data_IF_367225361211
#
_entry.id   IF_367225361211
#
_cell.length_a   1.000
_cell.length_b   1.000
_cell.length_c   1.000
_cell.angle_alpha   90.00
_cell.angle_beta   90.00
_cell.angle_gamma   90.00
#
_symmetry.space_group_name_H-M   'P 1'
#
loop_
_entity.id
_entity.type
_entity.pdbx_description
1 polymer ?
#
# COMPACT_ATOMS: atom_id res chain seq x y z
N UNK A 1 -8.85 -0.35 5.85
CA UNK A 1 -8.07 -0.08 4.55
C UNK A 1 -9.13 0.97 3.60
N UNK A 2 -8.23 1.76 2.48
CA UNK A 2 -9.40 3.34 2.04
C UNK A 2 -8.67 2.93 0.57
N UNK A 3 -9.92 3.36 -0.33
CA UNK A 3 -9.49 2.93 -1.56
C UNK A 3 -9.47 4.64 -2.07
N UNK A 4 -8.73 4.53 -2.93
CA UNK A 4 -8.69 6.31 -3.98
C UNK A 4 -9.31 6.71 -4.18
N UNK A 5 -10.66 5.93 -4.50
CA UNK A 5 -11.96 6.57 -5.44
C UNK A 5 -12.93 6.94 -4.44
N UNK A 6 -12.59 6.78 -2.87
CA UNK A 6 -13.53 6.83 -2.11
C UNK A 6 -13.10 8.42 -1.52
N UNK A 7 -12.21 8.78 -1.61
CA UNK A 7 -11.01 9.78 -0.95
C UNK A 7 -10.72 10.96 -2.02
N UNK A 8 -10.61 12.02 -1.31
CA UNK A 8 -10.35 13.14 -2.08
C UNK A 8 -8.96 13.71 -2.38
N UNK A 9 -8.78 14.65 -3.07
CA UNK A 9 -7.14 14.67 -3.15
C UNK A 9 -6.52 15.47 -1.71
N UNK A 10 -7.69 16.78 -1.03
CA UNK A 10 -6.87 17.12 -0.05
C UNK A 10 -7.39 16.73 1.49
N UNK A 11 -8.15 15.75 1.34
CA UNK A 11 -8.85 14.75 2.55
C UNK A 11 -6.89 13.83 2.43
N UNK A 12 -6.75 12.89 1.41
CA UNK A 12 -5.53 11.98 1.50
C UNK A 12 -4.24 13.19 1.32
N UNK A 13 -3.98 14.50 1.44
CA UNK A 13 -2.90 14.92 1.59
C UNK A 13 -2.97 15.29 2.91
N UNK A 14 -4.05 15.64 3.60
CA UNK A 14 -4.18 15.67 5.33
C UNK A 14 -4.12 14.41 6.06
N UNK A 15 -4.39 13.24 5.64
CA UNK A 15 -4.23 11.92 6.60
C UNK A 15 -2.85 11.59 6.32
N UNK A 16 -2.08 11.96 4.82
CA UNK A 16 -0.76 11.43 4.84
C UNK A 16 0.38 12.66 5.42
N UNK A 17 -0.02 13.36 5.86
CA UNK A 17 0.64 14.59 6.62
C UNK A 17 0.59 14.70 8.25
N UNK A 18 -1.02 13.92 8.28
CA UNK A 18 -1.38 13.22 9.89
C UNK A 18 -0.77 11.60 9.90
N UNK A 19 0.11 11.06 9.37
CA UNK A 19 0.35 10.05 9.41
C UNK A 19 -0.24 8.61 9.59
N UNK A 20 -2.01 9.06 9.09
CA UNK A 20 -3.14 8.15 9.25
C UNK A 20 -2.99 7.31 7.88
N UNK A 21 -2.23 7.94 6.75
CA UNK A 21 -2.01 7.26 5.92
C UNK A 21 -0.41 7.19 5.35
N UNK A 22 0.42 6.06 5.65
CA UNK A 22 1.54 5.96 5.46
C UNK A 22 2.10 4.60 4.17
N UNK A 23 1.00 4.00 3.89
CA UNK A 23 1.42 3.39 2.85
C UNK A 23 0.42 3.08 1.60
N UNK A 24 0.77 2.76 0.49
CA UNK A 24 -0.13 2.55 -0.63
C UNK A 24 0.14 1.47 -1.38
N UNK A 25 -0.84 0.80 -1.99
CA UNK A 25 -1.48 -0.64 -2.85
C UNK A 25 -1.92 -1.02 -3.62
N UNK A 26 -1.62 -2.22 -4.38
CA UNK A 26 -2.72 -2.02 -5.80
C UNK A 26 -3.45 -3.42 -4.82
N UNK A 27 -4.93 -3.10 -4.89
CA UNK A 27 -6.25 -3.95 -4.77
C UNK A 27 -6.27 -4.92 -5.33
N UNK A 28 -5.99 -5.28 -6.85
CA UNK A 28 -5.78 -6.10 -7.79
C UNK A 28 -4.98 -7.08 -7.61
N UNK A 29 -4.05 -7.28 -7.34
CA UNK A 29 -2.50 -7.59 -7.52
C UNK A 29 -2.49 -7.81 -5.88
N UNK A 30 -3.07 -7.67 -4.59
CA UNK A 30 -2.88 -7.00 -3.26
C UNK A 30 -1.54 -7.04 -2.63
N UNK A 31 -0.98 -5.89 -3.28
CA UNK A 31 0.01 -5.73 -3.05
C UNK A 31 0.59 -4.25 -2.08
N UNK A 32 0.96 -4.04 -0.98
CA UNK A 32 1.57 -3.16 0.14
C UNK A 32 3.09 -2.40 -0.33
N UNK A 33 2.96 -1.33 0.01
CA UNK A 33 4.20 -0.56 -0.01
C UNK A 33 4.08 0.79 0.77
N UNK A 34 5.96 1.65 0.27
CA UNK A 34 5.82 2.68 0.22
C UNK A 34 5.23 3.45 -0.47
N UNK A 35 4.59 4.68 -0.17
CA UNK A 35 3.57 5.89 -0.85
C UNK A 35 4.98 6.39 -1.58
N UNK A 36 5.62 6.55 -2.03
CA UNK A 36 7.44 6.82 -3.04
C UNK A 36 7.40 6.06 -3.60
N UNK A 37 6.73 4.72 -4.12
CA UNK A 37 7.44 3.51 -4.58
C UNK A 37 7.00 4.16 -5.94
N UNK A 38 8.48 3.70 -7.01
CA UNK A 38 8.42 4.32 -8.48
C UNK A 38 7.40 3.48 -9.20
N UNK A 39 6.74 2.34 -8.95
CA UNK A 39 5.93 1.20 -9.60
C UNK A 39 4.10 1.80 -9.07
N UNK A 40 4.40 1.99 -7.87
CA UNK A 40 3.19 2.16 -7.80
C UNK A 40 2.59 3.88 -7.25
N UNK A 41 3.24 4.46 -8.26
CA UNK A 41 2.63 5.90 -8.49
C UNK A 41 2.48 6.11 -10.00
N UNK A 42 2.47 4.89 -10.44
CA UNK A 42 2.34 4.74 -11.67
C UNK A 42 0.63 3.44 -12.04
N UNK A 43 -0.06 3.72 -10.70
CA UNK A 43 -0.88 2.86 -10.45
C UNK A 43 -2.43 3.55 -11.13
N UNK A 44 -3.08 3.19 -11.84
CA UNK A 44 -4.32 3.78 -11.63
C UNK A 44 -5.07 3.70 -10.57
N UNK A 45 -6.10 5.02 -10.53
CA UNK A 45 -6.96 5.52 -9.03
C UNK A 45 -7.54 4.34 -8.76
N UNK A 46 -8.59 3.39 -9.72
CA UNK A 46 -9.06 2.64 -9.29
C UNK A 46 -8.97 1.10 -8.35
N UNK A 47 -7.14 0.85 -8.79
CA UNK A 47 -6.53 -0.17 -8.07
C UNK A 47 -5.69 0.18 -6.73
N UNK A 48 -5.52 1.47 -6.24
CA UNK A 48 -4.63 2.44 -5.14
C UNK A 48 -5.57 2.24 -4.22
N UNK A 49 -5.07 1.65 -3.41
CA UNK A 49 -5.46 1.68 -1.84
C UNK A 49 -4.43 2.50 -1.33
N UNK A 50 -4.70 2.58 0.14
CA UNK A 50 -4.23 3.27 1.93
C UNK A 50 -4.05 2.22 2.45
N UNK A 51 -3.28 2.38 3.59
CA UNK A 51 -2.93 1.77 4.79
C UNK A 51 -2.71 2.79 5.31
N UNK A 52 -2.91 2.73 6.74
CA UNK A 52 -2.21 3.17 8.17
C UNK A 52 -1.05 2.82 8.36
N UNK A 53 -0.59 1.36 8.12
CA UNK A 53 0.11 0.61 8.47
C UNK A 53 0.29 -0.55 8.37
N UNK A 54 1.76 -1.37 8.27
CA UNK A 54 1.96 -2.81 7.71
C UNK A 54 0.76 -3.74 8.40
N UNK A 55 0.62 -3.99 9.77
CA UNK A 55 -0.03 -4.85 10.12
C UNK A 55 -1.12 -4.72 9.43
N UNK A 56 -2.33 -3.54 9.33
CA UNK A 56 -3.53 -3.44 8.48
C UNK A 56 -3.27 -4.06 7.20
N UNK A 57 -2.60 -3.55 6.28
CA UNK A 57 -2.56 -4.28 5.06
C UNK A 57 -2.42 -5.62 5.13
N UNK A 58 -1.42 -6.36 5.71
CA UNK A 58 -1.35 -7.76 6.21
C UNK A 58 -2.98 -8.47 6.86
N UNK A 59 -3.46 -7.57 7.55
CA UNK A 59 -4.57 -8.52 7.76
C UNK A 59 -5.62 -8.42 6.76
N UNK A 60 -5.77 -7.33 5.94
CA UNK A 60 -6.02 -7.16 4.49
C UNK A 60 -5.41 -8.14 3.24
N UNK A 61 -4.62 -9.03 3.64
CA UNK A 61 -4.23 -10.11 2.74
C UNK A 61 -3.37 -9.46 2.10
N UNK A 62 -2.77 -8.68 1.97
CA UNK A 62 -1.78 -7.82 0.92
C UNK A 62 -0.24 -8.48 1.36
N UNK A 63 0.18 -8.55 0.02
CA UNK A 63 1.50 -9.19 0.28
C UNK A 63 2.80 -7.67 -0.07
N UNK A 64 4.12 -7.62 0.94
CA UNK A 64 4.70 -6.60 0.61
C UNK A 64 5.26 -6.55 -0.86
N UNK A 65 5.56 -5.15 -1.25
CA UNK A 65 5.99 -4.87 -2.50
C UNK A 65 7.63 -5.25 -3.17
N UNK A 66 7.50 -6.31 -3.44
CA UNK A 66 9.16 -6.48 -4.01
C UNK A 66 10.37 -5.33 -4.51
N UNK A 67 9.70 -4.23 -4.81
CA UNK A 67 10.53 -3.33 -5.63
C UNK A 67 11.01 -2.17 -4.09
N UNK A 68 10.31 -1.86 -3.47
CA UNK A 68 9.90 -1.10 -2.18
C UNK A 68 9.94 -1.65 -0.77
N UNK A 69 10.19 -2.85 -1.41
CA UNK A 69 10.15 -3.36 0.84
C UNK A 69 11.14 -4.89 0.20
N UNK A 70 11.59 -4.87 -0.82
CA UNK A 70 12.62 -5.81 -0.82
C UNK A 70 12.63 -6.70 0.04
N UNK A 71 13.61 -6.61 0.73
CA UNK A 71 13.56 -7.45 2.17
C UNK A 71 12.23 -8.33 3.04
N UNK A 72 11.15 -7.60 3.18
CA UNK A 72 9.96 -8.04 3.69
C UNK A 72 9.33 -8.76 2.70
N UNK A 73 9.68 -8.65 1.35
CA UNK A 73 8.71 -9.61 0.27
C UNK A 73 9.63 -10.50 0.10
N UNK A 74 11.09 -10.83 0.54
CA UNK A 74 11.66 -12.26 0.42
C UNK A 74 11.12 -12.86 1.56
N UNK A 75 11.18 -12.42 2.93
CA UNK A 75 10.56 -12.64 4.30
C UNK A 75 9.37 -13.12 3.90
N UNK A 76 8.20 -12.76 2.83
CA UNK A 76 7.01 -13.24 2.75
C UNK A 76 7.33 -14.61 1.85
N UNK A 77 7.80 -14.21 1.16
CA UNK A 77 8.32 -15.31 -0.15
C UNK A 77 8.64 -17.08 0.06
N UNK A 78 9.43 -16.69 1.51
CA UNK A 78 9.97 -17.82 1.76
C UNK A 78 9.44 -18.77 3.01
N UNK A 79 8.57 -17.83 3.65
CA UNK A 79 7.62 -18.05 4.77
C UNK A 79 6.20 -19.22 4.47
N UNK A 80 6.04 -18.66 2.87
CA UNK A 80 4.89 -19.49 2.16
C UNK A 80 5.72 -20.59 1.77
N UNK A 81 6.33 -21.59 2.58
CA UNK A 81 6.23 -23.00 2.69
C UNK A 81 5.38 -24.16 2.91
#
# INVERSE_FOLDING_TARGET
>A
MLSHLEIGPEDLHQKIRQKRISLGGNLKLKIYGKLNCKSGKRMKKQNRVFFSSEEEAIEHNFRPCGHCMKSKYKTWKNGLV
#
